data_IF_785875952862
#
_entry.id   IF_785875952862
#
_cell.length_a   1.000
_cell.length_b   1.000
_cell.length_c   1.000
_cell.angle_alpha   90.00
_cell.angle_beta   90.00
_cell.angle_gamma   90.00
#
_symmetry.space_group_name_H-M   'P 1'
#
loop_
_entity.id
_entity.type
_entity.pdbx_description
1 polymer ?
#
# COMPACT_ATOMS: atom_id res chain seq x y z
N UNK A 1 -1.06 -5.23 17.64
CA UNK A 1 -1.53 -3.80 16.91
C UNK A 1 -3.32 -3.63 16.61
N UNK A 2 -3.46 -2.38 16.88
CA UNK A 2 -5.24 -1.82 16.71
C UNK A 2 -5.11 -1.57 15.03
N UNK A 3 -6.21 -2.14 14.32
CA UNK A 3 -6.44 -1.47 13.18
C UNK A 3 -6.12 -0.10 12.35
N UNK A 4 -4.93 -0.01 11.67
CA UNK A 4 -4.89 1.59 10.94
C UNK A 4 -5.99 2.12 10.45
N UNK A 5 -6.73 3.38 10.97
CA UNK A 5 -8.00 4.05 10.16
C UNK A 5 -7.47 5.21 9.27
N UNK A 6 -8.40 4.99 8.53
CA UNK A 6 -8.06 6.71 7.52
C UNK A 6 -8.56 7.50 8.65
N UNK A 7 -7.88 8.89 8.29
CA UNK A 7 -7.98 9.96 9.20
C UNK A 7 -7.25 11.20 8.35
N UNK A 8 -7.40 12.36 8.72
CA UNK A 8 -7.00 14.07 8.48
C UNK A 8 -5.72 14.14 8.68
N UNK A 9 -4.55 14.45 7.64
CA UNK A 9 -3.42 14.87 7.95
C UNK A 9 -3.49 15.72 9.19
N UNK A 10 -3.83 16.87 8.69
CA UNK A 10 -3.63 18.06 9.40
C UNK A 10 -4.18 17.84 11.08
N UNK A 11 -5.03 17.18 11.11
CA UNK A 11 -5.11 17.03 12.78
C UNK A 11 -4.57 15.81 12.81
N UNK A 12 -4.56 14.83 12.50
CA UNK A 12 -3.06 14.07 13.00
C UNK A 12 -1.53 14.60 13.40
N UNK A 13 -1.53 15.08 12.15
CA UNK A 13 -0.20 15.97 12.27
C UNK A 13 -0.01 16.46 13.79
N UNK A 14 -1.19 17.51 14.36
CA UNK A 14 -1.21 18.55 15.25
C UNK A 14 -1.00 17.71 16.39
N UNK A 15 -1.24 16.38 16.62
CA UNK A 15 -0.88 15.61 18.00
C UNK A 15 -0.05 14.53 17.70
N UNK A 16 0.71 15.24 16.70
CA UNK A 16 2.16 13.82 17.01
C UNK A 16 3.15 14.74 17.49
N UNK A 17 4.08 14.05 18.16
CA UNK A 17 5.28 14.60 18.79
C UNK A 17 6.46 14.01 18.25
N UNK A 18 7.58 14.65 17.68
CA UNK A 18 8.75 14.25 17.64
C UNK A 18 9.90 13.90 18.97
N UNK A 19 9.61 12.34 19.52
CA UNK A 19 10.53 12.05 20.01
C UNK A 19 11.93 11.71 19.42
N UNK A 20 12.51 11.50 18.60
CA UNK A 20 13.79 12.01 18.02
C UNK A 20 13.69 11.77 16.76
N UNK A 21 15.02 13.17 16.13
CA UNK A 21 15.17 12.50 14.83
C UNK A 21 16.52 11.42 14.49
N UNK A 22 16.04 11.06 13.26
CA UNK A 22 17.33 9.51 13.11
C UNK A 22 18.25 9.69 12.03
N UNK A 23 17.81 11.03 10.81
CA UNK A 23 18.67 10.96 9.86
C UNK A 23 17.53 12.21 8.91
N UNK A 24 18.32 12.90 8.65
CA UNK A 24 17.68 14.21 8.01
C UNK A 24 18.91 14.57 6.69
N UNK A 25 18.05 14.78 5.19
CA UNK A 25 18.49 15.09 4.47
C UNK A 25 17.89 16.27 3.47
N UNK A 26 18.39 16.97 2.67
CA UNK A 26 17.69 17.77 1.73
C UNK A 26 16.24 17.42 1.64
N UNK A 27 15.69 16.47 1.54
CA UNK A 27 14.76 15.40 1.31
C UNK A 27 13.91 14.51 1.68
N UNK A 28 14.46 13.97 2.51
CA UNK A 28 14.10 12.80 3.20
C UNK A 28 14.38 13.02 4.99
N UNK A 29 13.64 12.55 5.99
CA UNK A 29 13.54 12.88 7.08
C UNK A 29 12.64 11.66 7.35
N UNK A 30 13.50 10.87 8.33
CA UNK A 30 13.26 9.76 9.32
C UNK A 30 13.30 10.33 10.78
N UNK A 31 12.01 10.05 11.32
CA UNK A 31 12.06 10.66 12.96
C UNK A 31 11.25 9.20 13.67
N UNK A 32 11.46 8.98 15.40
CA UNK A 32 10.23 8.26 15.79
C UNK A 32 9.98 9.28 16.61
N UNK A 33 8.45 9.45 16.42
CA UNK A 33 7.21 10.18 16.59
C UNK A 33 6.01 9.59 17.60
N UNK A 34 5.61 10.43 18.35
CA UNK A 34 4.60 9.67 19.33
C UNK A 34 3.44 10.34 19.11
N UNK A 35 1.87 9.66 19.09
CA UNK A 35 0.71 10.31 19.14
C UNK A 35 0.03 10.83 20.45
N UNK A 36 0.18 12.00 20.78
CA UNK A 36 -0.20 12.75 22.10
C UNK A 36 -1.39 12.26 23.02
N UNK A 37 -2.48 11.53 21.72
CA UNK A 37 -3.71 11.12 22.45
C UNK A 37 -4.25 9.74 22.72
N UNK A 38 -3.05 9.11 21.95
CA UNK A 38 -2.96 7.19 22.52
C UNK A 38 -1.61 6.84 22.72
N UNK A 39 -0.73 7.72 23.15
CA UNK A 39 0.62 7.22 23.12
C UNK A 39 1.06 6.21 22.61
N UNK A 40 0.86 6.17 21.37
CA UNK A 40 1.20 5.13 19.86
C UNK A 40 2.38 5.49 19.64
N UNK A 41 3.71 4.99 19.52
CA UNK A 41 4.75 5.39 18.62
C UNK A 41 5.09 5.09 17.55
N UNK A 42 5.67 5.75 16.75
CA UNK A 42 5.12 5.82 14.29
C UNK A 42 6.86 6.22 14.38
N UNK A 43 7.75 5.37 13.50
CA UNK A 43 8.00 5.53 12.37
C UNK A 43 7.63 6.33 11.37
N UNK A 44 8.01 7.90 11.31
CA UNK A 44 8.24 8.94 10.66
C UNK A 44 8.85 8.73 9.33
N UNK A 45 8.31 8.86 8.53
CA UNK A 45 9.10 8.91 7.09
C UNK A 45 8.71 9.74 5.98
N UNK A 46 9.24 11.45 5.87
CA UNK A 46 8.45 12.60 5.59
C UNK A 46 9.52 12.43 3.70
N UNK A 47 9.00 12.89 2.62
CA UNK A 47 9.51 12.65 1.52
C UNK A 47 9.39 14.32 0.71
N UNK A 48 9.74 14.89 0.21
CA UNK A 48 9.90 16.06 -0.61
C UNK A 48 9.96 15.64 -2.11
N UNK A 49 8.96 15.61 -3.19
CA UNK A 49 9.18 15.52 -4.30
C UNK A 49 9.41 17.26 -4.78
N UNK A 50 10.48 17.53 -5.98
CA UNK A 50 10.08 18.79 -6.69
C UNK A 50 9.84 18.45 -8.02
N UNK A 51 8.86 18.63 -8.33
CA UNK A 51 8.39 18.76 -9.76
C UNK A 51 8.85 19.98 -10.80
N UNK A 52 10.29 19.94 -11.07
CA UNK A 52 10.89 20.64 -12.44
C UNK A 52 9.52 20.83 -13.98
N UNK A 53 8.82 19.82 -13.80
CA UNK A 53 8.28 20.29 -14.83
C UNK A 53 6.95 21.38 -14.94
N UNK A 54 6.29 21.30 -13.64
CA UNK A 54 5.24 22.33 -13.08
C UNK A 54 6.62 23.24 -12.03
N UNK A 55 7.32 24.04 -12.91
CA UNK A 55 7.97 25.38 -12.24
C UNK A 55 8.17 25.26 -11.22
N UNK A 56 8.73 23.35 -10.49
CA UNK A 56 9.61 23.76 -9.21
C UNK A 56 8.98 23.49 -8.13
N UNK A 57 7.54 23.29 -8.04
CA UNK A 57 6.26 22.85 -7.30
C UNK A 57 6.88 21.78 -6.35
N UNK A 58 7.22 21.99 -4.66
CA UNK A 58 6.93 20.76 -3.84
C UNK A 58 5.86 20.47 -3.00
N UNK A 59 5.85 18.91 -3.68
CA UNK A 59 4.84 17.98 -3.38
C UNK A 59 5.45 17.36 -1.64
N UNK A 60 5.13 17.47 -0.51
CA UNK A 60 5.18 16.64 0.52
C UNK A 60 4.60 14.96 1.09
N UNK A 61 5.12 14.21 1.38
CA UNK A 61 4.55 12.80 1.21
C UNK A 61 4.76 12.68 2.75
N UNK A 62 4.17 12.05 3.80
CA UNK A 62 4.29 11.67 4.67
C UNK A 62 4.18 10.10 4.99
N UNK A 63 4.63 9.07 5.89
CA UNK A 63 4.44 8.04 6.03
C UNK A 63 4.60 7.46 7.59
N UNK A 64 3.79 6.69 8.06
CA UNK A 64 3.84 6.36 9.43
C UNK A 64 3.36 4.76 10.05
N UNK A 65 4.81 4.33 9.69
CA UNK A 65 4.75 3.04 10.89
C UNK A 65 4.33 2.93 12.24
N UNK A 66 3.71 2.01 12.55
CA UNK A 66 3.18 1.78 13.99
C UNK A 66 4.43 1.24 14.48
N UNK A 67 4.99 1.52 15.88
CA UNK A 67 6.20 0.98 16.44
C UNK A 67 5.29 -0.04 17.60
N UNK A 68 5.79 -1.08 18.31
CA UNK A 68 5.55 -1.41 19.27
C UNK A 68 6.88 -0.93 20.39
N UNK A 69 6.86 -0.65 21.59
CA UNK A 69 7.81 -0.18 22.86
C UNK A 69 9.39 -0.69 22.65
N UNK A 70 9.48 -2.21 22.28
CA UNK A 70 10.50 -2.67 21.78
C UNK A 70 11.40 -2.11 20.96
N UNK A 71 10.32 -1.73 19.35
CA UNK A 71 10.85 -1.65 18.48
C UNK A 71 11.48 -0.15 18.32
N UNK A 72 10.93 0.73 18.91
CA UNK A 72 11.59 1.77 19.26
C UNK A 72 12.91 2.30 19.99
N UNK A 73 12.91 1.14 21.20
CA UNK A 73 14.41 0.83 21.83
C UNK A 73 15.55 0.47 20.49
N UNK A 74 15.37 -0.60 20.16
CA UNK A 74 16.13 -1.23 19.24
C UNK A 74 16.27 -0.20 17.87
N UNK A 75 15.79 0.83 17.30
CA UNK A 75 15.64 1.89 16.64
C UNK A 75 16.67 2.81 17.32
N UNK A 76 16.46 2.94 18.32
CA UNK A 76 17.23 4.15 19.17
C UNK A 76 18.77 4.01 19.26
N UNK A 77 19.31 2.27 19.47
CA UNK A 77 20.23 1.71 20.05
C UNK A 77 20.81 1.03 18.56
N UNK A 78 20.53 1.62 17.47
CA UNK A 78 21.19 1.55 16.34
C UNK A 78 20.75 -0.78 16.26
N UNK A 79 20.05 -1.47 16.68
CA UNK A 79 20.09 -2.89 16.79
C UNK A 79 19.01 -3.32 15.22
N UNK A 80 17.99 -1.79 14.88
CA UNK A 80 17.04 -2.07 14.29
C UNK A 80 16.78 -1.83 12.83
N UNK A 81 17.30 -1.59 11.86
CA UNK A 81 17.27 -1.16 10.13
C UNK A 81 15.49 -0.88 10.21
N UNK A 82 15.63 0.46 9.88
CA UNK A 82 14.53 1.32 9.70
C UNK A 82 14.07 1.72 8.50
N UNK A 83 14.67 1.90 7.37
CA UNK A 83 14.96 2.52 6.03
C UNK A 83 13.68 2.11 5.39
N UNK A 84 12.92 2.87 4.48
CA UNK A 84 11.95 2.67 3.94
C UNK A 84 12.00 2.92 2.20
N UNK A 85 12.15 1.45 1.48
CA UNK A 85 10.44 0.49 1.49
C UNK A 85 11.36 -0.20 2.12
N UNK A 86 12.67 -0.48 2.39
CA UNK A 86 12.83 -1.95 2.57
C UNK A 86 12.47 -2.71 4.31
N UNK A 87 12.10 -1.89 4.82
CA UNK A 87 11.83 -2.51 6.83
C UNK A 87 10.90 -2.58 6.50
N UNK A 88 9.79 -1.83 6.10
CA UNK A 88 8.36 -1.72 5.81
C UNK A 88 7.46 -2.86 5.53
N UNK A 89 7.40 -3.67 6.01
CA UNK A 89 6.61 -5.11 5.71
C UNK A 89 5.49 -4.97 6.18
N UNK A 90 5.33 -4.15 6.94
CA UNK A 90 3.75 -4.02 8.39
C UNK A 90 2.95 -2.91 7.44
N UNK A 91 1.70 -2.70 7.57
CA UNK A 91 0.63 -1.54 7.46
C UNK A 91 1.00 -0.52 7.86
N UNK A 92 0.87 0.80 7.05
CA UNK A 92 1.67 1.64 7.91
C UNK A 92 0.46 3.11 7.29
N UNK A 93 0.55 4.03 7.58
CA UNK A 93 -0.24 5.26 7.39
C UNK A 93 0.49 6.04 6.21
N UNK A 94 0.12 6.30 5.44
CA UNK A 94 0.50 7.22 4.15
C UNK A 94 -0.11 8.44 3.53
N UNK A 95 0.01 9.42 3.44
CA UNK A 95 -0.57 10.80 2.62
C UNK A 95 -0.42 9.92 0.92
N UNK A 96 -1.49 10.74 0.73
CA UNK A 96 -2.03 10.87 -0.92
C UNK A 96 -1.53 12.21 -1.23
N UNK A 97 -1.97 12.88 -2.53
CA UNK A 97 -2.36 14.18 -2.65
C UNK A 97 -3.48 14.87 -2.39
N UNK A 98 -4.23 13.97 -1.61
CA UNK A 98 -5.37 14.89 -0.53
C UNK A 98 -4.73 14.51 0.98
N UNK A 99 -5.64 15.58 1.65
CA UNK A 99 -4.87 16.11 3.16
C UNK A 99 -5.50 14.96 3.73
N UNK A 100 -5.83 13.57 3.68
CA UNK A 100 -5.90 12.37 4.34
C UNK A 100 -4.59 11.12 4.66
N UNK A 101 -4.82 10.42 5.68
CA UNK A 101 -3.52 9.39 5.53
C UNK A 101 -4.41 8.04 5.92
N UNK A 102 -4.06 7.39 4.76
CA UNK A 102 -4.52 6.40 4.51
C UNK A 102 -3.86 5.00 4.74
N UNK A 103 -4.73 3.76 5.36
CA UNK A 103 -3.55 2.82 5.76
C UNK A 103 -3.40 1.89 4.14
N UNK A 104 -2.08 1.73 4.08
CA UNK A 104 -1.90 0.71 3.48
C UNK A 104 -0.74 -0.67 3.57
N UNK A 105 -1.14 -1.32 3.21
CA UNK A 105 -0.54 -2.92 3.75
C UNK A 105 0.59 -3.92 2.43
N UNK A 106 1.91 -3.16 2.54
CA UNK A 106 2.61 -3.65 1.61
C UNK A 106 2.54 -5.41 1.82
N UNK A 107 2.09 -5.78 2.70
CA UNK A 107 2.09 -7.52 2.57
C UNK A 107 0.69 -7.96 2.56
N UNK A 108 -0.31 -6.98 2.05
CA UNK A 108 -1.86 -7.23 1.00
C UNK A 108 -1.59 -7.78 -0.44
N UNK A 109 -0.08 -7.53 -0.63
CA UNK A 109 0.04 -7.89 -2.27
C UNK A 109 0.16 -9.27 -1.67
N UNK A 110 -0.79 -9.92 -1.70
CA UNK A 110 -0.97 -11.91 -1.61
C UNK A 110 -0.16 -11.90 -3.05
N UNK A 111 0.23 -12.99 -3.22
CA UNK A 111 0.45 -13.94 -4.46
C UNK A 111 0.05 -13.42 -5.44
N UNK A 112 0.90 -12.56 -5.83
CA UNK A 112 1.38 -11.46 -7.25
C UNK A 112 1.64 -12.67 -8.41
N UNK A 113 2.04 -13.76 -8.20
CA UNK A 113 2.46 -14.82 -9.23
C UNK A 113 0.99 -15.43 -9.10
N UNK A 114 0.05 -16.01 -8.11
CA UNK A 114 -0.95 -16.83 -8.49
C UNK A 114 -2.32 -15.78 -8.91
N UNK A 115 -2.10 -14.38 -8.57
CA UNK A 115 -3.13 -13.38 -9.13
C UNK A 115 -2.68 -13.34 -10.62
N UNK A 116 -1.30 -13.26 -10.92
CA UNK A 116 -1.25 -13.20 -12.45
C UNK A 116 -1.27 -14.14 -13.23
N UNK A 117 -1.62 -15.59 -12.85
CA UNK A 117 -1.37 -16.71 -13.13
C UNK A 117 -3.13 -17.00 -13.33
N UNK A 118 -4.11 -16.29 -12.56
CA UNK A 118 -5.39 -16.51 -12.39
C UNK A 118 -6.15 -15.11 -13.88
N UNK A 119 -5.42 -14.20 -13.57
CA UNK A 119 -5.65 -13.16 -14.52
C UNK A 119 -5.19 -13.58 -16.07
N UNK A 120 -3.82 -14.18 -16.41
CA UNK A 120 -3.62 -14.71 -17.54
C UNK A 120 -4.67 -15.82 -17.72
N UNK A 121 -4.97 -16.89 -17.23
CA UNK A 121 -5.85 -17.47 -17.51
C UNK A 121 -7.62 -17.26 -18.20
N UNK A 122 -7.83 -15.62 -17.60
CA UNK A 122 -9.22 -15.59 -17.74
C UNK A 122 -8.80 -14.85 -19.06
N UNK A 123 -7.72 -13.93 -19.08
CA UNK A 123 -6.81 -13.36 -20.71
C UNK A 123 -7.02 -14.30 -21.82
N UNK A 124 -7.07 -15.60 -21.33
CA UNK A 124 -6.62 -16.29 -22.79
C UNK A 124 -8.54 -17.08 -22.85
N UNK A 125 -9.41 -17.36 -21.67
CA UNK A 125 -10.28 -17.77 -21.82
C UNK A 125 -11.56 -16.96 -22.95
N UNK A 126 -11.10 -15.53 -22.31
CA UNK A 126 -11.73 -14.30 -23.09
C UNK A 126 -11.47 -14.19 -24.82
N UNK A 127 -9.86 -14.77 -24.95
CA UNK A 127 -9.62 -14.23 -26.18
C UNK A 127 -10.42 -15.35 -26.91
N UNK A 128 -10.15 -16.58 -26.65
CA UNK A 128 -10.42 -18.05 -27.52
C UNK A 128 -12.23 -17.54 -27.70
N UNK A 129 -13.03 -17.03 -26.73
CA UNK A 129 -14.09 -16.57 -26.58
C UNK A 129 -14.85 -15.54 -27.70
N UNK A 130 -13.68 -14.19 -27.99
CA UNK A 130 -13.95 -14.02 -28.89
C UNK A 130 -13.51 -14.09 -30.55
N UNK A 131 -12.57 -15.01 -30.18
CA UNK A 131 -12.29 -15.99 -31.22
C UNK A 131 -13.45 -16.85 -32.05
N UNK A 132 -14.18 -17.50 -31.00
CA UNK A 132 -15.43 -18.47 -30.98
C UNK A 132 -16.66 -17.78 -31.58
N UNK A 133 -16.89 -16.70 -31.22
CA UNK A 133 -18.25 -15.93 -31.13
C UNK A 133 -18.94 -15.35 -32.42
N UNK A 134 -17.58 -15.37 -33.59
CA UNK A 134 -17.81 -15.12 -34.95
C UNK A 134 -18.40 -16.40 -35.91
N UNK A 135 -17.82 -17.47 -35.56
CA UNK A 135 -18.23 -18.78 -35.98
C UNK A 135 -19.22 -19.37 -35.32
N UNK A 136 -20.28 -18.77 -33.71
CA UNK A 136 -20.46 -20.07 -33.41
C UNK A 136 -22.05 -20.13 -33.68
N UNK A 137 -22.98 -21.10 -34.18
CA UNK A 137 -23.93 -20.89 -35.05
C UNK A 137 -24.77 -20.36 -33.46
N UNK A 138 -24.93 -20.96 -32.54
CA UNK A 138 -25.09 -20.54 -30.96
C UNK A 138 -24.56 -19.93 -30.34
N UNK A 139 -24.45 -18.65 -29.94
CA UNK A 139 -23.92 -17.40 -29.04
C UNK A 139 -24.58 -17.74 -27.53
N UNK A 140 -25.60 -17.82 -27.03
CA UNK A 140 -26.48 -18.03 -26.24
C UNK A 140 -25.69 -19.36 -25.11
N UNK A 141 -25.62 -20.27 -25.84
CA UNK A 141 -25.10 -21.27 -25.27
C UNK A 141 -23.59 -21.25 -25.20
N UNK A 142 -22.51 -20.47 -25.95
CA UNK A 142 -20.87 -20.08 -25.78
C UNK A 142 -20.70 -19.60 -24.81
N UNK A 143 -22.00 -18.22 -24.49
CA UNK A 143 -21.31 -17.67 -23.44
C UNK A 143 -22.04 -18.24 -22.07
N UNK A 144 -22.79 -18.49 -21.88
CA UNK A 144 -23.17 -19.42 -21.14
C UNK A 144 -21.99 -20.75 -20.41
N UNK A 145 -21.33 -20.96 -21.23
CA UNK A 145 -20.32 -21.95 -21.13
C UNK A 145 -18.96 -21.16 -20.40
N UNK A 146 -18.75 -19.87 -21.42
CA UNK A 146 -17.85 -18.82 -20.84
C UNK A 146 -18.28 -18.24 -19.22
N UNK A 147 -19.13 -17.84 -18.87
CA UNK A 147 -19.76 -17.73 -17.49
C UNK A 147 -19.29 -18.69 -16.70
N UNK A 148 -19.89 -20.21 -17.18
CA UNK A 148 -19.24 -21.54 -15.91
C UNK A 148 -17.47 -21.27 -15.68
N UNK A 149 -16.94 -20.92 -17.01
CA UNK A 149 -15.63 -21.60 -17.02
C UNK A 149 -15.11 -19.72 -15.74
N UNK A 150 -15.44 -19.32 -16.11
CA UNK A 150 -15.18 -17.90 -15.57
C UNK A 150 -15.37 -18.24 -14.61
N UNK A 151 -16.13 -18.25 -13.29
CA UNK A 151 -16.97 -18.42 -12.47
C UNK A 151 -15.80 -19.68 -11.47
N UNK A 152 -15.65 -20.78 -12.25
CA UNK A 152 -14.68 -21.61 -11.72
C UNK A 152 -13.01 -21.57 -12.01
N UNK A 153 -12.47 -20.15 -12.75
CA UNK A 153 -11.60 -19.76 -12.39
C UNK A 153 -11.03 -18.60 -11.37
N UNK A 154 -12.66 -17.79 -10.44
CA UNK A 154 -12.65 -17.01 -9.91
C UNK A 154 -12.44 -17.79 -8.42
N UNK A 155 -13.52 -18.40 -8.70
CA UNK A 155 -13.10 -19.56 -6.87
C UNK A 155 -12.08 -20.62 -6.92
N UNK A 156 -11.40 -20.62 -7.79
CA UNK A 156 -9.85 -21.16 -7.74
C UNK A 156 -8.80 -20.34 -7.22
N UNK A 157 -9.28 -18.79 -7.78
CA UNK A 157 -8.02 -17.89 -7.06
C UNK A 157 -8.86 -17.91 -6.12
N UNK A 158 -9.55 -17.85 -5.04
CA UNK A 158 -10.00 -17.22 -3.61
C UNK A 158 -9.83 -18.17 -2.55
N UNK A 159 -9.54 -19.71 -3.42
CA UNK A 159 -8.70 -21.12 -2.81
C UNK A 159 -7.22 -21.09 -1.96
#
# INVERSE_FOLDING_TARGET
MDPLHPCDKHEFLSRIETVKELEQTDFETYSVVKDSENGQHYLRYSFTHINLSEGGRRDEFDHFLPLESDDVLAILFGEQAYQFPDNWKTAYLRSGTDERLMPFDPSENHDLEKDAEAELALLKKLQQFKQQWNAAEDKESLTRDLFRDLDAIIKKADD
#
